data_IF_561571313844
#
_entry.id   IF_561571313844
#
_cell.length_a   1.000
_cell.length_b   1.000
_cell.length_c   1.000
_cell.angle_alpha   90.00
_cell.angle_beta   90.00
_cell.angle_gamma   90.00
#
_symmetry.space_group_name_H-M   'P 1'
#
loop_
_entity.id
_entity.type
_entity.pdbx_description
1 polymer ?
#
# COMPACT_ATOMS: atom_id res chain seq x y z
N UNK A 1 21.81 -23.10 -20.02
CA UNK A 1 22.54 -21.79 -19.50
C UNK A 1 20.86 -21.35 -19.46
N UNK A 2 21.20 -20.66 -17.86
CA UNK A 2 19.72 -19.56 -17.69
C UNK A 2 20.44 -18.34 -18.12
N UNK A 3 19.60 -17.95 -18.85
CA UNK A 3 19.65 -16.86 -19.18
C UNK A 3 19.46 -15.90 -18.24
N UNK A 4 20.83 -14.57 -17.99
CA UNK A 4 20.61 -13.43 -17.14
C UNK A 4 19.55 -12.87 -17.28
N UNK A 5 18.38 -12.61 -17.14
CA UNK A 5 17.09 -12.13 -17.41
C UNK A 5 17.56 -10.33 -16.89
N UNK A 6 17.40 -9.39 -17.78
CA UNK A 6 17.67 -8.24 -17.81
C UNK A 6 16.77 -8.02 -16.61
N UNK A 7 17.13 -6.96 -15.56
CA UNK A 7 16.35 -6.63 -14.29
C UNK A 7 14.89 -6.04 -15.00
N UNK A 8 14.07 -6.60 -15.16
CA UNK A 8 12.23 -6.33 -15.21
C UNK A 8 12.18 -4.69 -14.63
N UNK A 9 12.17 -4.12 -15.46
CA UNK A 9 11.79 -2.32 -15.34
C UNK A 9 10.25 -2.20 -14.63
N UNK A 10 10.71 -1.73 -13.07
CA UNK A 10 9.49 -1.77 -12.28
C UNK A 10 8.72 -0.53 -12.98
N UNK A 11 7.22 -0.82 -13.33
CA UNK A 11 6.55 0.00 -14.08
C UNK A 11 5.52 1.12 -13.08
N UNK A 12 5.62 0.60 -11.54
CA UNK A 12 4.82 1.53 -10.70
C UNK A 12 6.20 1.53 -9.44
N UNK A 13 6.19 3.02 -9.09
CA UNK A 13 7.41 3.06 -8.08
C UNK A 13 6.46 3.26 -6.43
N UNK A 14 7.04 2.74 -5.77
CA UNK A 14 6.50 2.91 -4.45
C UNK A 14 6.98 4.26 -3.36
N UNK A 15 5.59 4.49 -2.60
CA UNK A 15 5.91 6.20 -1.49
C UNK A 15 4.89 5.64 -0.66
N UNK A 16 5.63 6.14 0.35
CA UNK A 16 5.01 6.30 1.99
C UNK A 16 4.76 7.80 2.07
N UNK A 17 3.68 8.37 2.98
CA UNK A 17 3.46 9.64 2.83
C UNK A 17 4.23 9.89 4.59
N UNK A 18 4.73 10.74 4.95
CA UNK A 18 5.47 11.14 5.67
C UNK A 18 5.14 12.82 6.14
N UNK A 19 4.54 12.61 7.29
CA UNK A 19 4.13 14.14 8.02
C UNK A 19 4.80 15.36 7.68
N UNK A 20 5.67 15.45 8.11
CA UNK A 20 6.76 16.17 8.25
C UNK A 20 8.36 15.89 7.89
N UNK A 21 9.15 16.57 7.34
CA UNK A 21 10.10 16.34 6.75
C UNK A 21 11.63 15.96 7.80
N UNK A 22 11.04 16.48 8.87
CA UNK A 22 11.81 15.86 10.20
C UNK A 22 11.67 14.60 10.89
N UNK A 23 10.61 13.82 10.24
CA UNK A 23 10.25 12.77 10.71
C UNK A 23 11.08 11.45 9.61
N UNK A 24 12.11 10.56 10.44
CA UNK A 24 12.56 9.94 9.71
C UNK A 24 11.70 9.08 9.20
N UNK A 25 11.82 8.29 8.13
CA UNK A 25 10.84 7.55 6.81
C UNK A 25 10.50 6.25 7.77
N UNK A 26 11.58 5.82 8.70
CA UNK A 26 10.92 4.45 9.57
C UNK A 26 10.63 4.50 11.17
N UNK A 27 10.03 6.53 10.68
CA UNK A 27 9.03 6.60 11.86
C UNK A 27 7.58 6.82 11.02
N UNK A 28 7.24 7.02 9.75
CA UNK A 28 6.19 7.21 9.21
C UNK A 28 5.21 5.85 9.83
N UNK A 29 3.78 6.35 9.46
CA UNK A 29 2.69 5.45 10.22
C UNK A 29 2.66 4.26 9.42
N UNK A 30 3.41 4.02 8.21
CA UNK A 30 3.38 2.21 7.94
C UNK A 30 4.50 1.74 8.67
N UNK A 31 5.64 2.15 8.78
CA UNK A 31 6.64 1.62 9.68
C UNK A 31 6.06 1.42 11.30
N UNK A 32 5.96 2.17 11.80
CA UNK A 32 4.92 2.00 12.78
C UNK A 32 3.83 0.83 13.11
N UNK A 33 3.12 0.96 12.15
CA UNK A 33 2.06 -0.19 11.90
C UNK A 33 2.86 -1.39 11.94
N UNK A 34 3.89 -1.63 11.20
CA UNK A 34 4.58 -2.61 11.08
C UNK A 34 5.58 -3.14 12.31
N UNK A 35 6.17 -2.33 13.07
CA UNK A 35 6.49 -2.63 14.77
C UNK A 35 5.74 -2.99 15.53
N UNK A 36 4.33 -2.29 15.21
CA UNK A 36 3.11 -2.49 16.46
C UNK A 36 2.09 -3.89 16.20
N UNK A 37 1.98 -4.08 15.03
CA UNK A 37 1.21 -5.24 14.89
C UNK A 37 2.03 -6.55 13.99
N UNK A 38 3.25 -6.09 13.83
CA UNK A 38 3.97 -7.31 13.71
C UNK A 38 5.03 -8.21 14.08
N UNK A 39 4.12 -8.53 15.72
CA UNK A 39 4.94 -9.06 17.14
C UNK A 39 5.34 -10.29 16.36
N UNK A 40 4.34 -11.11 16.11
CA UNK A 40 4.88 -12.65 15.98
C UNK A 40 4.79 -13.14 14.67
N UNK A 41 5.63 -14.37 14.78
CA UNK A 41 6.31 -14.73 13.41
C UNK A 41 5.00 -14.88 12.18
N UNK A 42 4.14 -15.71 12.29
CA UNK A 42 2.48 -15.69 11.81
C UNK A 42 2.59 -14.19 10.45
N UNK A 43 1.98 -13.14 11.64
CA UNK A 43 1.90 -12.04 11.17
C UNK A 43 3.05 -11.57 10.59
N UNK A 44 4.43 -11.66 10.65
CA UNK A 44 5.71 -11.40 9.91
C UNK A 44 5.66 -12.26 8.51
N UNK A 45 5.84 -13.56 8.67
CA UNK A 45 4.83 -14.55 7.67
C UNK A 45 4.33 -13.84 6.21
N UNK A 46 3.23 -13.29 6.91
CA UNK A 46 1.98 -12.37 5.91
C UNK A 46 2.29 -11.41 5.56
N UNK A 47 2.69 -10.52 6.68
CA UNK A 47 3.30 -9.31 5.69
C UNK A 47 3.97 -9.58 4.38
N UNK A 48 4.86 -9.81 4.62
CA UNK A 48 6.55 -10.65 3.89
C UNK A 48 5.74 -11.38 2.55
N UNK A 49 4.10 -12.25 2.58
CA UNK A 49 4.21 -12.62 1.49
C UNK A 49 2.98 -11.70 0.56
N UNK A 50 2.77 -10.86 1.60
CA UNK A 50 1.63 -9.45 0.87
C UNK A 50 2.77 -8.45 0.22
N UNK A 51 4.16 -8.67 0.62
CA UNK A 51 5.06 -7.02 0.35
C UNK A 51 5.44 -8.09 -0.82
N UNK A 52 6.28 -9.02 -1.18
CA UNK A 52 6.57 -10.21 -1.92
C UNK A 52 5.79 -9.69 -3.31
N UNK A 53 4.40 -10.39 -3.36
CA UNK A 53 3.29 -10.41 -3.90
C UNK A 53 3.21 -9.03 -4.81
N UNK A 54 3.13 -7.60 -4.04
CA UNK A 54 2.98 -6.28 -4.41
C UNK A 54 4.26 -6.29 -5.00
N UNK A 55 5.53 -6.31 -4.17
CA UNK A 55 6.24 -6.34 -5.10
C UNK A 55 6.94 -6.43 -6.42
N UNK A 56 6.36 -7.98 -7.11
CA UNK A 56 5.93 -8.51 -7.91
C UNK A 56 5.05 -7.70 -9.14
N UNK A 57 4.06 -7.66 -8.35
CA UNK A 57 2.87 -7.09 -9.14
C UNK A 57 3.02 -5.66 -9.68
N UNK A 58 3.80 -4.73 -9.01
CA UNK A 58 4.53 -3.38 -9.81
C UNK A 58 5.28 -3.15 -10.58
N UNK A 59 6.02 -4.51 -11.06
CA UNK A 59 6.45 -4.78 -11.89
C UNK A 59 5.74 -4.67 -13.46
N UNK A 60 4.65 -4.71 -13.53
CA UNK A 60 3.56 -4.80 -14.91
C UNK A 60 2.57 -4.00 -14.86
N UNK A 61 2.42 -3.34 -15.65
CA UNK A 61 1.25 -2.72 -15.97
C UNK A 61 -0.20 -2.19 -15.42
N UNK A 62 -0.74 -3.80 -15.41
CA UNK A 62 -1.93 -4.06 -14.52
C UNK A 62 -1.19 -4.47 -13.23
N UNK A 63 -1.26 -4.02 -12.35
CA UNK A 63 -0.62 -4.46 -11.11
C UNK A 63 -1.43 -5.55 -10.59
N UNK A 64 -2.78 -5.22 -10.35
CA UNK A 64 -3.46 -5.59 -9.73
C UNK A 64 -4.61 -6.89 -10.26
N UNK A 65 -4.67 -7.16 -11.62
CA UNK A 65 -4.54 -8.01 -12.01
C UNK A 65 -3.69 -9.50 -11.89
N UNK A 66 -2.15 -8.87 -11.82
CA UNK A 66 -0.79 -9.71 -11.25
C UNK A 66 -1.31 -10.15 -9.84
N UNK A 67 -1.48 -9.09 -8.85
CA UNK A 67 -1.85 -9.20 -7.63
C UNK A 67 -2.55 -10.49 -7.49
N UNK A 68 -3.76 -10.39 -7.99
CA UNK A 68 -5.33 -11.51 -8.30
C UNK A 68 -4.49 -13.23 -8.66
N UNK A 69 -3.60 -12.89 -8.97
CA UNK A 69 -2.76 -14.43 -9.54
C UNK A 69 -2.01 -15.09 -8.88
N UNK A 70 -1.62 -13.91 -7.92
CA UNK A 70 -0.87 -14.57 -6.50
C UNK A 70 -1.89 -15.81 -6.11
N UNK A 71 -1.45 -17.02 -5.78
CA UNK A 71 -1.82 -17.76 -4.93
C UNK A 71 -1.90 -17.29 -3.43
N UNK A 72 -2.87 -17.15 -2.87
CA UNK A 72 -3.20 -17.32 -1.01
C UNK A 72 -3.42 -15.47 -1.23
N UNK A 73 -3.29 -14.95 -2.11
CA UNK A 73 -3.43 -13.18 -1.59
C UNK A 73 -4.64 -12.43 -2.50
N UNK A 74 -4.98 -11.92 -1.53
CA UNK A 74 -6.63 -11.11 -2.04
C UNK A 74 -6.11 -9.81 -2.24
N UNK A 75 -6.88 -9.40 -3.17
CA UNK A 75 -6.77 -7.59 -3.11
C UNK A 75 -8.25 -7.14 -3.72
N UNK A 76 -8.55 -6.03 -3.15
CA UNK A 76 -10.29 -5.66 -2.58
C UNK A 76 -9.99 -4.08 -2.38
N UNK A 77 -11.36 -3.37 -3.18
CA UNK A 77 -11.44 -2.14 -2.59
C UNK A 77 -11.93 -2.12 -0.88
N UNK A 78 -10.85 -1.55 -0.02
CA UNK A 78 -11.24 -1.71 1.45
C UNK A 78 -12.06 -0.43 1.89
N UNK A 79 -12.66 0.75 1.58
CA UNK A 79 -13.11 1.50 1.37
C UNK A 79 -12.86 2.99 0.22
N UNK A 80 -13.80 3.41 0.04
CA UNK A 80 -13.47 4.69 -1.09
C UNK A 80 -14.29 6.44 -0.31
N UNK A 81 -13.20 7.28 -0.46
CA UNK A 81 -13.59 8.40 -0.29
C UNK A 81 -13.74 9.16 -1.62
N UNK A 82 -14.61 10.50 -1.35
CA UNK A 82 -14.82 11.44 -2.57
C UNK A 82 -13.68 12.18 -1.88
N UNK A 83 -13.30 13.26 -3.00
CA UNK A 83 -12.07 14.47 -2.39
C UNK A 83 -12.00 15.13 -3.82
N UNK A 84 -12.51 16.43 -4.11
CA UNK A 84 -12.16 17.24 -5.06
C UNK A 84 -12.79 16.54 -6.84
N UNK A 85 -14.22 15.79 -5.96
CA UNK A 85 -15.27 15.82 -7.38
C UNK A 85 -14.36 14.11 -7.89
N UNK A 86 -13.21 13.60 -7.31
CA UNK A 86 -13.19 11.94 -7.59
C UNK A 86 -13.24 11.10 -6.35
N UNK A 87 -13.63 10.04 -6.85
CA UNK A 87 -14.12 8.77 -6.09
C UNK A 87 -12.73 8.43 -5.89
N UNK A 88 -11.82 7.95 -4.68
CA UNK A 88 -10.67 7.54 -4.50
C UNK A 88 -11.12 6.44 -3.62
N UNK A 89 -10.05 5.56 -4.10
CA UNK A 89 -9.92 3.95 -3.49
C UNK A 89 -8.91 3.68 -2.69
N UNK A 90 -9.21 3.06 -1.47
CA UNK A 90 -8.17 2.16 -0.53
C UNK A 90 -8.35 1.30 -0.95
N UNK A 91 -6.99 0.19 -1.32
CA UNK A 91 -6.96 -1.03 -1.22
C UNK A 91 -6.66 -1.71 -0.35
N UNK A 92 -6.80 -2.96 0.36
CA UNK A 92 -6.51 -4.14 0.93
C UNK A 92 -5.87 -5.30 0.48
N UNK A 93 -4.93 -5.58 0.61
CA UNK A 93 -4.20 -6.92 0.14
C UNK A 93 -4.45 -7.30 1.53
N UNK A 94 -5.17 -9.21 1.30
CA UNK A 94 -4.77 -10.04 2.60
C UNK A 94 -4.09 -11.31 2.31
N UNK A 95 -3.40 -11.99 2.92
CA UNK A 95 -3.13 -13.47 2.45
C UNK A 95 -3.34 -14.30 4.20
N UNK A 96 -4.14 -15.14 3.54
CA UNK A 96 -5.56 -16.40 4.66
C UNK A 96 -5.98 -16.09 5.75
N UNK A 97 -5.38 -15.07 6.55
CA UNK A 97 -5.78 -14.48 8.16
C UNK A 97 -6.56 -12.96 7.86
N UNK A 98 -6.39 -12.81 9.15
CA UNK A 98 -6.91 -10.91 9.33
C UNK A 98 -5.80 -9.85 8.96
N UNK A 99 -4.65 -9.93 8.84
CA UNK A 99 -3.93 -9.26 8.16
C UNK A 99 -4.10 -8.71 7.10
N UNK A 100 -4.23 -7.51 7.16
CA UNK A 100 -4.28 -6.63 6.13
C UNK A 100 -3.07 -5.77 6.05
N UNK A 101 -2.92 -4.92 4.87
CA UNK A 101 -1.81 -4.38 4.06
C UNK A 101 -2.48 -3.48 3.36
N UNK A 102 -3.35 -1.75 4.01
CA UNK A 102 -3.69 -1.26 3.15
C UNK A 102 -2.89 -0.19 2.23
N UNK A 103 -3.05 0.27 1.07
CA UNK A 103 -2.38 0.95 0.63
C UNK A 103 -3.36 1.83 -0.45
N UNK A 104 -2.66 2.95 -1.06
CA UNK A 104 -3.28 3.70 -2.44
C UNK A 104 -2.53 3.21 -3.68
N UNK A 105 -3.02 3.64 -4.44
CA UNK A 105 -2.61 3.53 -5.85
C UNK A 105 -2.92 4.92 -6.54
N UNK A 106 -1.98 5.26 -7.64
CA UNK A 106 -2.37 6.45 -8.13
C UNK A 106 -1.81 6.02 -9.99
N UNK A 107 -2.85 6.22 -11.04
CA UNK A 107 -2.69 5.82 -12.11
C UNK A 107 -2.56 7.41 -13.03
N UNK A 108 -1.90 8.29 -13.33
CA UNK A 108 -1.76 9.00 -14.50
C UNK A 108 -0.98 9.10 -15.52
N UNK A 109 -1.07 9.27 -16.28
CA UNK A 109 -0.02 9.88 -17.52
C UNK A 109 1.49 9.60 -17.39
N UNK A 110 1.81 10.60 -15.90
CA UNK A 110 3.07 10.63 -15.98
C UNK A 110 3.43 9.91 -14.77
N UNK A 111 2.66 9.18 -13.61
CA UNK A 111 2.82 8.93 -12.35
C UNK A 111 2.06 7.55 -12.13
N UNK A 112 2.77 6.82 -11.76
CA UNK A 112 2.51 5.25 -11.14
C UNK A 112 2.94 4.90 -10.28
N UNK A 113 1.75 5.43 -8.89
CA UNK A 113 2.89 5.11 -7.47
C UNK A 113 1.68 4.00 -7.00
N UNK A 114 2.35 3.35 -5.73
CA UNK A 114 1.67 2.31 -4.80
C UNK A 114 2.19 2.83 -3.27
N UNK A 115 1.40 3.01 -2.61
CA UNK A 115 1.25 3.93 -0.96
C UNK A 115 1.12 2.82 -0.06
N UNK A 116 1.82 2.14 0.49
CA UNK A 116 1.80 1.41 1.46
C UNK A 116 1.17 2.21 2.80
N UNK A 117 0.08 2.44 3.33
CA UNK A 117 -0.48 3.35 3.91
C UNK A 117 -0.08 2.50 5.57
N UNK A 118 -0.77 1.48 5.84
CA UNK A 118 -0.19 0.58 7.54
C UNK A 118 -0.60 -0.62 6.97
N UNK A 119 -0.07 -1.85 8.06
CA UNK A 119 -0.37 -2.84 7.93
C UNK A 119 -1.22 -3.16 9.44
N UNK A 120 -2.33 -3.87 9.50
CA UNK A 120 -3.00 -4.16 10.57
C UNK A 120 -4.00 -5.38 10.93
N UNK A 121 -3.87 -6.05 12.31
CA UNK A 121 -4.11 -7.38 12.32
C UNK A 121 -5.77 -7.32 12.35
N UNK A 122 -6.95 -7.05 11.22
CA UNK A 122 -8.48 -7.43 11.52
C UNK A 122 -8.75 -8.02 12.25
N UNK A 123 -9.42 -7.39 13.61
CA UNK A 123 -10.22 -8.11 14.42
C UNK A 123 -12.19 -8.27 13.64
N UNK A 124 -12.44 -7.43 12.88
CA UNK A 124 -13.91 -7.62 12.49
C UNK A 124 -13.48 -7.40 11.04
N UNK A 125 -15.11 -7.73 10.82
CA UNK A 125 -15.15 -7.28 9.11
C UNK A 125 -15.10 -6.29 8.30
N UNK A 126 -15.08 -5.39 8.77
CA UNK A 126 -15.40 -4.03 8.46
C UNK A 126 -13.86 -3.10 8.64
N UNK A 127 -13.74 -2.56 7.61
CA UNK A 127 -12.23 -1.02 8.21
C UNK A 127 -12.47 -0.55 9.34
N UNK A 128 -11.46 -0.35 10.18
CA UNK A 128 -12.02 0.52 11.62
C UNK A 128 -11.92 1.72 11.29
N UNK A 129 -12.88 2.64 11.72
CA UNK A 129 -12.86 3.73 11.43
C UNK A 129 -11.54 4.75 11.38
N UNK A 130 -10.35 4.58 12.37
CA UNK A 130 -9.65 5.22 12.65
C UNK A 130 -8.76 4.51 11.71
N UNK A 131 -8.64 3.76 10.76
CA UNK A 131 -8.12 2.92 10.00
C UNK A 131 -8.35 4.23 8.62
N UNK A 132 -9.93 3.77 8.55
CA UNK A 132 -10.37 5.06 7.09
C UNK A 132 -10.14 6.55 7.40
N UNK A 133 -10.28 7.06 9.03
CA UNK A 133 -9.95 8.38 8.60
C UNK A 133 -8.44 8.82 8.47
N UNK A 134 -7.52 8.04 8.89
CA UNK A 134 -6.06 8.11 9.04
C UNK A 134 -5.65 8.01 7.26
N UNK A 135 -6.12 7.25 6.59
CA UNK A 135 -6.01 6.84 5.53
C UNK A 135 -6.29 7.69 3.93
N UNK A 136 -7.76 8.50 4.32
CA UNK A 136 -8.36 9.69 3.97
C UNK A 136 -7.14 10.33 3.83
N UNK A 137 -7.14 10.88 5.15
CA UNK A 137 -6.62 12.02 5.62
C UNK A 137 -5.09 12.55 4.98
N UNK A 138 -4.33 11.09 5.17
CA UNK A 138 -3.06 11.33 4.54
C UNK A 138 -2.98 11.08 2.90
N UNK A 139 -4.28 10.76 2.27
CA UNK A 139 -4.18 10.57 0.98
C UNK A 139 -4.61 12.04 0.80
N UNK A 140 -5.73 12.82 1.22
CA UNK A 140 -6.42 14.02 0.81
C UNK A 140 -4.64 14.99 0.55
N UNK A 141 -3.78 15.15 1.66
CA UNK A 141 -2.99 16.15 1.31
C UNK A 141 -1.65 15.56 0.34
N UNK A 142 -1.73 13.85 -0.24
CA UNK A 142 -0.99 13.68 -1.27
C UNK A 142 -1.88 13.92 -2.61
N UNK A 143 -3.26 14.26 -2.77
CA UNK A 143 -3.95 14.85 -3.84
C UNK A 143 -4.32 16.11 -4.03
N UNK A 144 -3.95 16.71 -2.93
CA UNK A 144 -3.72 18.24 -3.27
C UNK A 144 -3.00 18.86 -4.11
N UNK A 145 -3.36 19.58 -5.42
CA UNK A 145 -2.79 19.98 -6.13
C UNK A 145 -1.61 21.45 -5.22
N UNK A 146 -1.77 21.60 -3.97
CA UNK A 146 -1.32 22.75 -3.04
C UNK A 146 -0.11 22.39 -2.28
N UNK A 147 -0.52 20.57 -2.18
CA UNK A 147 0.54 20.37 -1.62
C UNK A 147 1.83 20.06 -1.98
N UNK A 148 2.96 20.60 -1.02
CA UNK A 148 4.37 20.42 -1.68
C UNK A 148 5.21 19.31 -1.41
N UNK A 149 4.87 18.14 -1.55
CA UNK A 149 5.12 16.85 -1.92
C UNK A 149 6.94 16.70 -1.97
N UNK A 150 7.58 16.69 -1.28
CA UNK A 150 8.80 15.76 -1.62
C UNK A 150 9.00 14.71 -1.64
N UNK A 151 9.53 14.04 -2.54
CA UNK A 151 9.84 12.87 -2.98
C UNK A 151 11.46 12.89 -2.45
N UNK A 152 11.54 12.00 -1.58
CA UNK A 152 13.12 11.60 -0.86
C UNK A 152 13.71 10.87 -1.98
#
# INVERSE_FOLDING_TARGET
MPSIGLPVRQEWSFATPVRDNTVAFAQSKFFKSLKDECDDKSKKKSLLNMAVALKHAVQFGDYQSNLKNVSGIGVKEAFSFDYRNKRNIIWELKYQNKDRLYFFSQNTETVKLVVPLLFHHKKDQNTPQAISNYCKDAMKDFLDPSAHIKVL
#
